data_IF_318919402782
#
_entry.id   IF_318919402782
#
_cell.length_a   1.000
_cell.length_b   1.000
_cell.length_c   1.000
_cell.angle_alpha   90.00
_cell.angle_beta   90.00
_cell.angle_gamma   90.00
#
_symmetry.space_group_name_H-M   'P 1'
#
loop_
_entity.id
_entity.type
_entity.pdbx_description
1 polymer ?
#
# COMPACT_ATOMS: atom_id res chain seq x y z
N UNK A 1 -0.42 20.40 15.64
CA UNK A 1 -1.63 20.47 15.37
C UNK A 1 -2.96 20.76 15.83
N UNK A 2 -3.21 19.97 17.21
CA UNK A 2 -4.75 19.82 17.25
C UNK A 2 -4.71 21.04 18.29
N UNK A 3 -3.66 21.71 19.08
CA UNK A 3 -3.56 22.84 19.55
C UNK A 3 -3.69 24.02 19.29
N UNK A 4 -3.43 24.15 17.51
CA UNK A 4 -3.60 25.31 16.65
C UNK A 4 -4.97 25.61 16.51
N UNK A 5 -5.80 24.28 16.30
CA UNK A 5 -7.24 24.82 15.55
C UNK A 5 -8.25 25.00 16.85
N UNK A 6 -7.85 25.30 18.16
CA UNK A 6 -8.71 26.45 19.29
C UNK A 6 -9.76 25.73 19.57
N UNK A 7 -9.49 24.21 19.86
CA UNK A 7 -10.58 23.49 20.43
C UNK A 7 -10.39 23.28 21.93
N UNK A 8 -11.25 22.26 22.31
CA UNK A 8 -11.22 22.40 23.92
C UNK A 8 -10.03 21.50 24.37
N UNK A 9 -8.92 21.65 25.56
CA UNK A 9 -8.42 20.23 26.20
C UNK A 9 -9.26 19.05 25.84
N UNK A 10 -10.65 19.02 26.77
CA UNK A 10 -11.22 18.19 26.58
C UNK A 10 -11.88 17.37 25.55
N UNK A 11 -11.84 17.92 24.07
CA UNK A 11 -11.69 17.60 22.87
C UNK A 11 -10.61 17.23 22.00
N UNK A 12 -9.57 17.76 22.56
CA UNK A 12 -7.91 17.15 21.99
C UNK A 12 -8.06 15.91 22.92
N UNK A 13 -7.96 15.76 24.03
CA UNK A 13 -7.83 14.48 24.91
C UNK A 13 -8.95 13.01 24.08
N UNK A 14 -9.83 13.33 24.00
CA UNK A 14 -10.86 12.77 23.21
C UNK A 14 -10.44 12.23 21.91
N UNK A 15 -9.99 12.78 20.82
CA UNK A 15 -9.72 12.65 19.71
C UNK A 15 -8.27 12.00 20.06
N UNK A 16 -7.34 12.41 20.25
CA UNK A 16 -6.48 11.50 21.00
C UNK A 16 -6.30 10.19 21.56
N UNK A 17 -7.29 9.90 22.58
CA UNK A 17 -7.41 8.74 23.26
C UNK A 17 -8.21 7.97 22.04
N UNK A 18 -9.22 8.33 21.52
CA UNK A 18 -9.70 7.83 20.34
C UNK A 18 -8.40 7.02 19.16
N UNK A 19 -7.33 8.05 18.73
CA UNK A 19 -6.82 7.41 17.95
C UNK A 19 -6.01 6.42 18.19
N UNK A 20 -5.76 6.46 19.78
CA UNK A 20 -4.88 5.28 20.18
C UNK A 20 -5.32 4.09 20.78
N UNK A 21 -6.45 4.04 20.92
CA UNK A 21 -7.20 2.79 20.89
C UNK A 21 -7.43 2.39 19.93
N UNK A 22 -7.62 2.83 18.67
CA UNK A 22 -7.99 2.48 17.18
C UNK A 22 -6.52 2.06 16.63
N UNK A 23 -5.38 2.60 17.33
CA UNK A 23 -3.96 2.17 16.81
C UNK A 23 -3.16 0.91 18.01
N UNK A 24 -3.88 0.82 18.78
CA UNK A 24 -3.43 0.23 20.27
C UNK A 24 -1.96 0.95 20.71
N UNK A 25 -1.96 1.95 20.83
CA UNK A 25 -0.80 2.34 21.17
C UNK A 25 -1.15 3.52 23.17
N UNK A 26 -1.92 3.31 23.43
CA UNK A 26 -2.57 3.92 24.57
C UNK A 26 -1.27 3.96 25.12
N UNK A 27 -0.07 3.58 25.76
CA UNK A 27 1.00 3.26 26.62
C UNK A 27 2.20 3.91 25.90
N UNK A 28 2.03 4.47 24.98
CA UNK A 28 3.09 4.93 23.95
C UNK A 28 2.95 6.91 24.25
N UNK A 29 1.97 7.35 24.75
CA UNK A 29 0.82 8.38 24.71
C UNK A 29 1.89 9.48 25.65
N UNK A 30 2.84 9.05 26.51
CA UNK A 30 3.77 9.62 27.01
C UNK A 30 5.64 9.51 26.59
N UNK A 31 5.91 8.60 25.84
CA UNK A 31 6.91 8.23 25.38
C UNK A 31 7.22 9.35 24.31
N UNK A 32 8.57 9.96 24.26
CA UNK A 32 9.22 10.39 23.27
C UNK A 32 9.49 9.66 22.12
N UNK A 33 9.67 10.45 20.77
CA UNK A 33 10.02 9.78 19.65
C UNK A 33 11.04 9.30 19.39
N UNK A 34 12.33 9.34 20.62
CA UNK A 34 13.42 8.81 20.35
C UNK A 34 13.13 7.36 21.43
N UNK A 35 12.23 6.99 21.95
CA UNK A 35 11.92 5.77 22.98
C UNK A 35 10.78 4.86 21.96
N UNK A 36 10.89 5.05 21.27
CA UNK A 36 9.70 4.23 20.27
C UNK A 36 10.51 3.27 19.10
N UNK A 37 9.72 2.22 19.03
CA UNK A 37 10.43 1.72 17.89
C UNK A 37 9.82 2.20 16.25
N UNK A 38 10.63 1.73 14.78
CA UNK A 38 10.51 1.82 13.98
C UNK A 38 8.60 2.00 14.27
N UNK A 39 7.88 0.44 14.25
CA UNK A 39 7.03 0.66 13.86
C UNK A 39 5.98 1.36 15.20
N UNK A 40 6.30 1.43 16.33
CA UNK A 40 5.71 2.44 17.24
C UNK A 40 5.53 4.07 16.58
N UNK A 41 6.77 4.33 15.88
CA UNK A 41 6.84 5.96 15.31
C UNK A 41 5.76 5.76 14.13
N UNK A 42 5.53 5.11 13.46
CA UNK A 42 5.26 4.65 12.07
C UNK A 42 3.16 5.13 12.79
N UNK A 43 2.91 4.35 13.67
CA UNK A 43 1.75 4.18 14.41
C UNK A 43 1.53 5.50 14.94
N UNK A 44 2.34 6.26 15.54
CA UNK A 44 2.12 7.45 16.16
C UNK A 44 1.97 8.55 15.41
N UNK A 45 2.54 8.05 13.80
CA UNK A 45 2.48 9.25 12.62
C UNK A 45 1.14 9.53 12.21
N UNK A 46 0.33 8.08 12.21
CA UNK A 46 -0.62 7.63 11.99
C UNK A 46 -2.07 8.21 12.74
N UNK A 47 -1.91 7.71 13.95
CA UNK A 47 -2.71 8.67 14.76
C UNK A 47 -2.64 10.31 14.65
N UNK A 48 -1.64 10.81 14.59
CA UNK A 48 -1.64 12.05 14.19
C UNK A 48 -2.61 12.69 13.46
N UNK A 49 -2.26 11.80 11.82
CA UNK A 49 -3.23 12.08 10.91
C UNK A 49 -4.56 11.58 11.09
N UNK A 50 -5.12 10.59 12.16
CA UNK A 50 -6.26 10.64 12.21
C UNK A 50 -7.14 11.80 13.27
N UNK A 51 -6.14 11.87 14.27
CA UNK A 51 -6.97 12.87 15.26
C UNK A 51 -7.38 14.23 14.10
N UNK A 52 -7.07 14.41 12.73
CA UNK A 52 -7.98 15.49 12.22
C UNK A 52 -8.81 15.15 11.56
N UNK A 53 -9.66 13.50 11.37
CA UNK A 53 -10.36 13.35 10.64
C UNK A 53 -10.65 13.77 9.31
N UNK A 54 -9.66 14.06 8.81
CA UNK A 54 -9.42 13.90 7.11
C UNK A 54 -10.49 12.96 6.02
N UNK A 55 -11.39 13.77 5.36
CA UNK A 55 -11.52 12.99 4.28
C UNK A 55 -11.37 12.29 3.53
N UNK A 56 -9.68 12.57 3.46
CA UNK A 56 -8.51 12.10 2.24
C UNK A 56 -7.07 11.75 3.55
N UNK A 57 -6.88 10.54 3.43
CA UNK A 57 -5.20 10.03 3.86
C UNK A 57 -4.39 9.91 2.67
N UNK A 58 -3.12 10.58 2.43
CA UNK A 58 -1.99 10.53 1.45
C UNK A 58 -1.07 9.68 2.85
N UNK A 59 -0.85 8.99 2.29
CA UNK A 59 0.47 7.85 2.99
C UNK A 59 1.78 7.63 1.78
N UNK A 60 2.64 8.17 1.66
CA UNK A 60 3.92 8.64 1.10
C UNK A 60 4.65 7.53 1.51
N UNK A 61 5.20 6.61 0.89
CA UNK A 61 6.28 4.91 1.22
C UNK A 61 6.26 5.28 2.29
N UNK A 62 5.40 4.66 3.57
CA UNK A 62 4.92 4.46 4.83
C UNK A 62 5.62 3.34 5.46
N UNK A 63 6.19 2.27 4.63
CA UNK A 63 6.76 1.14 4.91
C UNK A 63 7.98 1.10 4.76
N UNK A 64 9.00 2.39 3.84
CA UNK A 64 10.11 1.88 3.23
C UNK A 64 11.36 1.68 4.22
N UNK A 65 11.47 2.52 5.59
CA UNK A 65 12.28 2.29 6.46
C UNK A 65 12.14 1.32 7.49
N UNK A 66 11.33 0.39 6.93
CA UNK A 66 11.15 -0.69 8.15
C UNK A 66 11.89 -2.06 7.73
N UNK A 67 11.96 -3.26 8.54
CA UNK A 67 12.50 -4.49 7.97
C UNK A 67 11.66 -5.37 7.86
N UNK A 68 11.90 -6.31 6.66
CA UNK A 68 10.89 -7.02 6.20
C UNK A 68 9.74 -7.99 7.20
N UNK A 69 9.90 -8.02 8.35
CA UNK A 69 9.20 -8.63 9.66
C UNK A 69 8.28 -7.59 10.06
N UNK A 70 8.52 -6.71 10.29
CA UNK A 70 7.50 -5.29 10.73
C UNK A 70 6.78 -4.61 9.62
N UNK A 71 7.61 -5.19 8.89
CA UNK A 71 6.63 -4.11 7.12
C UNK A 71 5.24 -5.27 6.61
N UNK A 72 5.95 -6.38 7.26
CA UNK A 72 4.82 -7.27 7.00
C UNK A 72 3.39 -7.14 7.91
N UNK A 73 3.93 -7.11 9.32
CA UNK A 73 2.75 -6.82 10.35
C UNK A 73 2.18 -5.43 10.32
N UNK A 74 3.16 -4.49 9.92
CA UNK A 74 2.63 -3.13 9.74
C UNK A 74 1.10 -3.00 8.54
N UNK A 75 1.52 -3.90 7.00
CA UNK A 75 0.99 -3.95 6.00
C UNK A 75 -0.81 -4.32 6.58
N UNK A 76 -0.72 -5.22 7.24
CA UNK A 76 -1.85 -6.18 8.65
C UNK A 76 -2.85 -4.88 9.17
N UNK A 77 -1.74 -4.21 9.88
CA UNK A 77 -2.79 -3.27 10.67
C UNK A 77 -2.92 -2.17 9.89
N UNK A 78 -2.32 -1.50 8.80
CA UNK A 78 -2.99 -0.62 7.73
C UNK A 78 -4.05 -1.17 7.53
N UNK A 79 -4.26 -2.29 6.69
CA UNK A 79 -5.19 -2.78 6.22
C UNK A 79 -6.45 -3.22 7.36
N UNK A 80 -6.57 -3.32 8.31
CA UNK A 80 -7.27 -2.96 9.72
C UNK A 80 -8.06 -1.89 9.29
N UNK A 81 -7.05 -1.18 9.58
CA UNK A 81 -6.99 0.53 9.92
C UNK A 81 -7.84 1.03 8.43
N UNK A 82 -7.50 0.46 7.56
CA UNK A 82 -8.93 1.22 6.34
C UNK A 82 -9.62 0.71 6.35
N UNK A 83 -10.32 -0.46 6.88
CA UNK A 83 -11.37 -0.96 6.68
C UNK A 83 -12.44 -0.23 7.92
N UNK A 84 -11.06 0.43 9.24
CA UNK A 84 -11.98 1.16 10.25
C UNK A 84 -12.19 2.49 9.86
N UNK A 85 -11.20 2.43 9.58
CA UNK A 85 -11.62 4.41 9.06
C UNK A 85 -12.61 4.83 8.17
N UNK A 86 -12.93 3.95 6.97
CA UNK A 86 -13.96 4.12 6.30
C UNK A 86 -13.68 5.17 5.40
N UNK A 87 -12.39 5.17 5.30
CA UNK A 87 -12.21 6.78 4.93
C UNK A 87 -11.49 6.76 3.48
N UNK A 88 -11.12 7.80 2.37
CA UNK A 88 -10.38 7.26 1.27
C UNK A 88 -8.88 7.39 1.50
N UNK A 89 -8.12 6.40 0.98
CA UNK A 89 -6.82 6.49 1.29
C UNK A 89 -6.13 6.66 -0.01
N UNK A 90 -5.33 7.75 -0.31
CA UNK A 90 -4.30 7.58 -1.61
C UNK A 90 -2.89 7.04 -0.93
N UNK A 91 -2.35 5.59 -1.00
CA UNK A 91 -0.93 5.07 -0.83
C UNK A 91 0.22 5.00 -1.55
N UNK A 92 1.09 5.57 -1.83
CA UNK A 92 2.12 5.61 -2.68
C UNK A 92 2.99 4.51 -2.27
N UNK A 93 3.28 3.82 -3.18
CA UNK A 93 4.20 2.23 -2.65
C UNK A 93 5.49 1.87 -4.20
N UNK A 94 6.42 2.09 -3.79
CA UNK A 94 7.43 0.94 -4.57
C UNK A 94 7.39 -0.26 -4.71
N UNK A 95 7.00 -0.85 -3.65
CA UNK A 95 6.82 -2.37 -3.27
C UNK A 95 5.58 -2.99 -3.81
N UNK A 96 6.21 -3.79 -4.56
CA UNK A 96 4.72 -4.80 -5.82
C UNK A 96 3.38 -5.54 -4.35
N UNK A 97 3.57 -6.18 -3.30
CA UNK A 97 3.12 -6.91 -2.38
C UNK A 97 2.39 -5.71 -2.04
N UNK A 98 2.54 -4.67 -1.29
CA UNK A 98 2.27 -3.93 -0.77
C UNK A 98 0.87 -3.13 -1.70
N UNK A 99 1.14 -2.78 -2.88
CA UNK A 99 0.10 -2.17 -3.65
C UNK A 99 -1.02 -3.32 -3.90
N UNK A 100 -0.92 -4.68 -4.36
CA UNK A 100 -1.28 -6.01 -4.36
C UNK A 100 -2.14 -6.72 -3.38
N UNK A 101 -1.89 -6.10 -2.43
CA UNK A 101 -2.91 -6.35 -0.76
C UNK A 101 -3.27 -5.44 0.07
N UNK A 102 -2.86 -4.12 -0.36
CA UNK A 102 -3.72 -2.82 0.63
C UNK A 102 -4.77 -2.43 -0.25
N UNK A 103 -4.81 -2.35 -1.56
CA UNK A 103 -5.09 -1.15 -2.77
C UNK A 103 -6.74 -1.92 -2.99
N UNK A 104 -7.47 -1.63 -2.64
CA UNK A 104 -8.73 -1.55 -3.92
C UNK A 104 -8.47 -1.27 -5.48
N UNK A 105 -7.97 -0.14 -5.41
CA UNK A 105 -7.53 0.05 -6.83
C UNK A 105 -5.98 0.17 -7.31
N UNK A 106 -5.28 0.05 -8.21
CA UNK A 106 -3.91 0.57 -8.04
C UNK A 106 -3.92 1.54 -9.59
N UNK A 107 -3.00 2.69 -9.19
CA UNK A 107 -2.88 3.04 -10.80
C UNK A 107 -1.11 2.74 -10.70
N UNK A 108 -0.53 2.43 -11.97
CA UNK A 108 0.91 2.39 -13.10
C UNK A 108 1.04 3.21 -13.35
N UNK A 109 1.63 4.69 -12.70
CA UNK A 109 2.86 5.73 -13.73
C UNK A 109 4.11 5.00 -14.19
N UNK A 110 4.32 5.80 -15.12
CA UNK A 110 5.37 5.45 -16.15
C UNK A 110 6.20 6.97 -16.74
N UNK A 111 6.88 7.69 -16.24
CA UNK A 111 7.58 8.69 -16.76
C UNK A 111 6.57 9.80 -17.23
N UNK A 112 5.52 10.02 -15.85
CA UNK A 112 4.37 11.06 -16.02
C UNK A 112 2.81 10.94 -16.83
N UNK A 113 2.61 9.31 -17.34
CA UNK A 113 2.24 9.13 -17.62
C UNK A 113 1.44 7.80 -16.84
N UNK A 114 0.01 7.68 -16.91
CA UNK A 114 -0.38 6.49 -16.24
C UNK A 114 -0.59 5.10 -17.53
N UNK A 115 0.09 4.13 -17.03
CA UNK A 115 0.47 3.23 -17.92
C UNK A 115 -1.12 2.05 -17.39
N UNK A 116 -1.53 1.63 -16.49
CA UNK A 116 -2.87 1.04 -15.81
C UNK A 116 -3.39 1.52 -15.07
N UNK A 117 -4.64 1.57 -14.80
CA UNK A 117 -5.47 1.93 -13.65
C UNK A 117 -6.50 0.60 -13.25
N UNK A 118 -6.38 0.01 -12.41
CA UNK A 118 -7.35 -0.91 -12.18
C UNK A 118 -7.33 -1.71 -10.96
N UNK A 119 -8.02 -2.66 -10.47
CA UNK A 119 -8.20 -3.47 -9.14
C UNK A 119 -6.66 -4.75 -9.65
N UNK A 120 -5.99 -4.96 -8.52
CA UNK A 120 -4.88 -5.65 -8.07
C UNK A 120 -5.37 -6.75 -9.06
N UNK A 121 -6.29 -7.49 -9.06
CA UNK A 121 -6.42 -9.12 -10.17
C UNK A 121 -6.17 -8.37 -11.35
N UNK A 122 -6.94 -7.56 -12.08
CA UNK A 122 -7.02 -6.56 -13.72
C UNK A 122 -5.92 -6.34 -14.05
N UNK A 123 -5.06 -5.92 -12.97
CA UNK A 123 -3.79 -4.99 -13.28
C UNK A 123 -2.33 -6.54 -13.71
N UNK A 124 -2.96 -7.67 -12.59
CA UNK A 124 -1.90 -9.11 -12.80
C UNK A 124 -2.10 -9.83 -13.69
N UNK A 125 -3.94 -9.96 -14.00
CA UNK A 125 -4.39 -10.90 -15.09
C UNK A 125 -4.59 -10.36 -16.49
N UNK A 126 -4.51 -8.91 -16.69
CA UNK A 126 -4.64 -8.13 -17.87
C UNK A 126 -3.99 -7.12 -18.19
N UNK A 127 -2.57 -7.35 -18.05
CA UNK A 127 -1.82 -6.12 -18.16
C UNK A 127 -1.62 -5.55 -19.38
N UNK A 128 -1.62 -4.16 -19.46
CA UNK A 128 -2.03 -3.14 -20.83
C UNK A 128 -0.96 -3.00 -21.78
N UNK A 129 0.49 -3.66 -21.08
CA UNK A 129 1.64 -3.24 -21.56
C UNK A 129 2.91 -4.06 -21.07
N UNK A 130 3.67 -4.30 -21.82
CA UNK A 130 5.16 -5.01 -21.04
C UNK A 130 5.17 -4.31 -19.97
N UNK A 131 5.36 -3.16 -19.85
CA UNK A 131 6.05 -2.31 -18.69
C UNK A 131 5.15 -2.69 -17.83
N UNK A 132 3.59 -3.02 -17.65
CA UNK A 132 3.04 -2.93 -16.45
C UNK A 132 2.89 -4.99 -16.16
N UNK A 133 3.16 -5.63 -17.34
CA UNK A 133 3.61 -7.13 -16.63
C UNK A 133 5.02 -7.33 -15.97
N UNK A 134 5.73 -6.89 -16.54
CA UNK A 134 7.03 -6.68 -15.69
C UNK A 134 7.06 -6.11 -14.14
N UNK A 135 6.29 -4.91 -13.96
CA UNK A 135 5.90 -4.16 -12.80
C UNK A 135 5.78 -5.05 -12.45
N UNK A 136 4.70 -5.94 -11.90
CA UNK A 136 3.80 -6.53 -11.46
C UNK A 136 3.84 -7.77 -11.17
N UNK A 137 4.29 -8.53 -10.34
CA UNK A 137 4.48 -10.01 -10.22
C UNK A 137 5.89 -10.22 -9.19
N UNK A 138 5.73 -11.37 -8.67
CA UNK A 138 7.14 -11.70 -8.00
C UNK A 138 6.98 -13.13 -7.81
N UNK A 139 7.56 -13.92 -8.49
CA UNK A 139 8.48 -13.87 -9.72
C UNK A 139 8.47 -12.96 -10.73
N UNK A 140 8.93 -12.04 -11.43
CA UNK A 140 8.44 -11.32 -12.79
C UNK A 140 8.14 -12.33 -13.51
N UNK A 141 6.84 -11.94 -14.44
CA UNK A 141 6.22 -12.70 -15.50
C UNK A 141 7.59 -12.49 -16.34
N UNK A 142 7.70 -14.11 -17.24
CA UNK A 142 8.41 -14.44 -18.15
C UNK A 142 7.84 -13.73 -19.76
N UNK A 143 8.77 -12.71 -20.63
CA UNK A 143 8.50 -12.25 -21.11
C UNK A 143 9.25 -13.05 -22.63
N UNK A 144 8.95 -13.60 -23.72
CA UNK A 144 9.59 -14.27 -24.96
C UNK A 144 9.55 -13.45 -26.00
N UNK A 145 9.68 -13.04 -26.69
CA UNK A 145 10.17 -12.38 -27.62
C UNK A 145 10.44 -13.52 -28.83
N UNK A 146 8.92 -13.07 -29.92
CA UNK A 146 8.44 -13.92 -31.10
C UNK A 146 8.67 -13.16 -32.28
N UNK A 147 9.41 -14.19 -33.26
CA UNK A 147 9.30 -13.16 -34.22
C UNK A 147 7.91 -13.88 -35.32
N UNK A 148 7.44 -12.73 -35.96
CA UNK A 148 6.05 -13.39 -37.16
C UNK A 148 6.49 -14.75 -37.20
N UNK A 149 7.81 -15.23 -37.88
CA UNK A 149 8.10 -15.97 -38.75
C UNK A 149 8.37 -17.38 -37.91
N UNK A 150 8.09 -17.47 -36.79
CA UNK A 150 8.51 -18.56 -36.06
C UNK A 150 6.86 -18.83 -35.67
N UNK A 151 5.87 -17.99 -35.75
CA UNK A 151 4.49 -18.14 -35.30
C UNK A 151 4.02 -19.37 -36.69
N UNK A 152 3.99 -18.76 -38.03
CA UNK A 152 3.93 -19.37 -38.97
C UNK A 152 4.42 -21.05 -38.90
N UNK A 153 5.23 -21.35 -38.60
CA UNK A 153 5.88 -22.64 -38.34
C UNK A 153 5.42 -23.78 -37.45
N UNK A 154 4.96 -22.99 -36.62
CA UNK A 154 4.18 -24.41 -35.69
C UNK A 154 2.50 -23.87 -35.07
N UNK A 155 2.36 -25.23 -35.81
CA UNK A 155 0.61 -25.44 -35.41
C UNK A 155 0.68 -25.78 -33.76
N UNK A 156 1.46 -25.53 -32.99
CA UNK A 156 1.60 -26.01 -31.47
C UNK A 156 2.27 -25.06 -30.98
N UNK A 157 1.79 -23.52 -31.18
CA UNK A 157 1.68 -22.64 -30.00
C UNK A 157 0.14 -22.62 -28.91
N UNK A 158 -0.41 -23.97 -28.57
CA UNK A 158 -1.41 -23.98 -27.65
C UNK A 158 -0.88 -23.59 -26.67
N UNK A 159 -1.88 -22.31 -25.87
CA UNK A 159 -1.75 -21.86 -25.23
C UNK A 159 -0.75 -21.81 -23.99
N UNK A 160 0.57 -20.64 -24.14
CA UNK A 160 1.15 -20.91 -22.82
C UNK A 160 0.62 -20.84 -21.48
N UNK A 161 -0.07 -21.80 -21.02
CA UNK A 161 -0.55 -21.47 -19.92
C UNK A 161 0.35 -21.39 -18.98
N UNK A 162 0.66 -20.09 -18.18
CA UNK A 162 1.25 -19.83 -17.46
C UNK A 162 0.96 -20.73 -16.20
N UNK A 163 1.79 -22.05 -15.88
CA UNK A 163 1.27 -22.77 -14.56
C UNK A 163 2.51 -22.11 -13.92
N UNK A 164 1.79 -21.22 -12.80
CA UNK A 164 2.25 -20.99 -11.40
C UNK A 164 3.23 -22.01 -10.74
N UNK A 165 4.50 -22.65 -10.78
CA UNK A 165 5.25 -23.42 -10.33
C UNK A 165 5.10 -22.66 -8.78
N UNK A 166 4.65 -23.75 -7.76
CA UNK A 166 4.91 -23.27 -6.55
C UNK A 166 6.01 -23.39 -5.67
#
# INVERSE_FOLDING_TARGET
GLKMEKISKNEINKKVNSAANTLQIEDLLERKPKQLSGGQRQRVAIGRAITRNPKVFLFDEPLSNLDAALRSEMRVEISKLHKKLNSNIIYVTHDQVEAMTLADRIVVPNKGNIEQFGTPNEIYTDPNNIFVAEFIGSPKMNIIKINKDQIINSNTIESVSYTHLR
#
